data_IF_632036944599
#
_entry.id   IF_632036944599
#
_cell.length_a   1.000
_cell.length_b   1.000
_cell.length_c   1.000
_cell.angle_alpha   90.00
_cell.angle_beta   90.00
_cell.angle_gamma   90.00
#
_symmetry.space_group_name_H-M   'P 1'
#
loop_
_entity.id
_entity.type
_entity.pdbx_description
1 polymer ?
#
# COMPACT_ATOMS: atom_id res chain seq x y z
N UNK A 1 6.74 -15.89 11.01
CA UNK A 1 5.97 -14.71 10.55
C UNK A 1 4.66 -16.26 9.87
N UNK A 2 3.75 -15.73 10.04
CA UNK A 2 2.40 -16.67 9.46
C UNK A 2 2.08 -15.76 8.17
N UNK A 3 1.72 -16.50 7.54
CA UNK A 3 1.04 -15.87 6.30
C UNK A 3 -0.60 -15.24 6.78
N UNK A 4 -0.37 -13.71 5.77
CA UNK A 4 -1.65 -12.88 6.07
C UNK A 4 -2.63 -13.52 5.71
N UNK A 5 -3.91 -13.23 6.56
CA UNK A 5 -5.03 -13.68 6.50
C UNK A 5 -5.64 -12.78 5.17
N UNK A 6 -5.47 -13.30 3.99
CA UNK A 6 -6.59 -12.30 2.88
C UNK A 6 -7.79 -12.49 2.44
N UNK A 7 -8.39 -10.84 3.06
CA UNK A 7 -10.15 -10.45 2.83
C UNK A 7 -10.28 -10.22 1.37
N UNK A 8 -9.24 -9.54 0.45
CA UNK A 8 -9.44 -8.84 -0.93
C UNK A 8 -8.61 -9.33 -1.54
N UNK A 9 -8.81 -10.38 -2.76
CA UNK A 9 -7.75 -10.93 -3.54
C UNK A 9 -7.62 -10.42 -4.77
N UNK A 10 -6.42 -9.56 -5.85
CA UNK A 10 -6.18 -9.50 -6.81
C UNK A 10 -7.12 -8.47 -7.42
N UNK A 11 -7.80 -7.44 -6.30
CA UNK A 11 -8.71 -6.38 -7.01
C UNK A 11 -8.37 -5.39 -7.90
N UNK A 12 -8.33 -5.64 -9.18
CA UNK A 12 -8.55 -4.27 -10.17
C UNK A 12 -8.91 -2.51 -9.11
N UNK A 13 -8.14 -1.73 -8.94
CA UNK A 13 -8.36 -0.46 -8.04
C UNK A 13 -7.49 0.28 -8.40
N UNK A 14 -7.81 1.60 -8.02
CA UNK A 14 -6.85 2.77 -8.17
C UNK A 14 -6.87 3.30 -7.28
N UNK A 15 -5.90 3.53 -7.30
CA UNK A 15 -4.96 4.17 -5.49
C UNK A 15 -4.51 5.60 -5.61
N UNK A 16 -4.74 6.35 -4.98
CA UNK A 16 -3.75 7.94 -5.08
C UNK A 16 -2.61 7.75 -4.02
N UNK A 17 -1.40 7.97 -3.85
CA UNK A 17 -0.35 7.67 -3.31
C UNK A 17 -0.12 9.41 -3.28
N UNK A 18 -0.07 9.84 -2.00
CA UNK A 18 0.99 11.53 -1.33
C UNK A 18 0.15 12.52 -1.99
N UNK A 19 -1.63 12.21 -2.07
CA UNK A 19 -2.28 13.20 -2.53
C UNK A 19 -2.39 13.25 -4.35
N UNK A 20 -1.05 13.02 -4.84
CA UNK A 20 -0.54 13.24 -5.92
C UNK A 20 -0.69 12.69 -7.23
N UNK A 21 -0.16 11.24 -6.82
CA UNK A 21 0.42 10.00 -7.68
C UNK A 21 -0.97 9.08 -7.87
N UNK A 22 -1.54 9.34 -9.21
CA UNK A 22 -2.83 7.63 -9.33
C UNK A 22 -2.35 6.84 -10.38
N UNK A 23 -2.59 5.83 -9.60
CA UNK A 23 -2.45 4.45 -10.30
C UNK A 23 -3.28 3.19 -10.64
N UNK A 24 -3.44 2.67 -11.54
CA UNK A 24 -4.32 1.48 -11.64
C UNK A 24 -3.31 0.28 -11.12
N UNK A 25 -4.01 -0.36 -9.73
CA UNK A 25 -3.31 -1.24 -9.78
C UNK A 25 -4.06 -2.54 -9.55
N UNK A 26 -3.24 -3.77 -9.09
CA UNK A 26 -4.05 -4.92 -8.57
C UNK A 26 -4.00 -4.69 -6.80
N UNK A 27 -5.22 -4.43 -6.32
CA UNK A 27 -4.70 -4.93 -4.55
C UNK A 27 -4.95 -6.16 -4.06
N UNK A 28 -4.32 -6.40 -2.84
CA UNK A 28 -4.90 -7.55 -2.28
C UNK A 28 -4.80 -7.23 -0.74
N UNK A 29 -5.45 -7.10 -0.10
CA UNK A 29 -5.85 -6.70 1.35
C UNK A 29 -5.64 -7.88 2.09
N UNK A 30 -5.32 -7.74 3.13
CA UNK A 30 -5.13 -8.88 4.22
C UNK A 30 -5.28 -8.43 5.59
N UNK A 31 -4.81 -9.43 6.33
CA UNK A 31 -4.52 -9.03 8.41
C UNK A 31 -3.36 -9.77 8.53
N UNK A 32 -2.37 -9.57 8.71
CA UNK A 32 -0.64 -9.83 9.29
C UNK A 32 -1.38 -10.28 11.04
N UNK A 33 -0.42 -11.00 11.22
CA UNK A 33 -0.44 -11.77 12.76
C UNK A 33 -0.66 -10.42 14.02
N UNK A 34 0.23 -9.03 13.54
CA UNK A 34 0.22 -8.20 14.20
C UNK A 34 -0.70 -7.54 14.70
N UNK A 35 -2.06 -7.47 13.83
CA UNK A 35 -3.35 -6.78 13.64
C UNK A 35 -3.10 -5.92 12.56
N UNK A 36 -2.05 -5.61 11.84
CA UNK A 36 -1.81 -4.57 10.75
C UNK A 36 -2.31 -5.16 9.50
N UNK A 37 -2.86 -4.25 8.74
CA UNK A 37 -3.57 -4.40 7.31
C UNK A 37 -2.13 -4.53 6.30
N UNK A 38 -2.13 -5.97 6.09
CA UNK A 38 -1.65 -6.61 4.92
C UNK A 38 -1.65 -5.91 3.56
N UNK A 39 -0.83 -5.36 3.10
CA UNK A 39 -1.30 -5.02 1.31
C UNK A 39 -0.30 -5.18 0.37
N UNK A 40 -0.84 -5.65 -0.84
CA UNK A 40 0.21 -5.98 -2.20
C UNK A 40 -0.10 -4.93 -3.10
N UNK A 41 -0.12 -4.67 -3.82
CA UNK A 41 0.27 -3.73 -4.67
C UNK A 41 0.95 -4.32 -5.94
N UNK A 42 0.37 -4.29 -7.08
CA UNK A 42 0.81 -4.99 -8.34
C UNK A 42 0.72 -3.93 -8.88
N UNK A 43 1.75 -2.73 -9.81
CA UNK A 43 1.75 -1.72 -10.25
C UNK A 43 2.20 -2.42 -11.84
N UNK A 44 1.29 -2.63 -13.00
CA UNK A 44 1.24 -2.83 -14.10
C UNK A 44 1.41 -1.86 -15.24
N UNK A 45 2.12 -2.13 -16.27
CA UNK A 45 2.03 -1.07 -17.50
C UNK A 45 2.63 0.56 -17.23
N UNK A 46 3.60 0.24 -16.51
CA UNK A 46 4.32 1.42 -15.81
C UNK A 46 5.14 2.15 -17.29
N UNK A 47 4.49 3.67 -16.95
CA UNK A 47 5.74 4.38 -18.00
C UNK A 47 7.00 4.40 -16.73
N UNK A 48 7.82 4.57 -17.97
CA UNK A 48 9.66 4.89 -17.46
C UNK A 48 9.50 5.66 -16.03
N UNK A 49 8.66 6.92 -16.39
CA UNK A 49 8.40 8.08 -14.86
C UNK A 49 7.67 7.19 -13.68
N UNK A 50 6.57 6.63 -14.22
CA UNK A 50 5.95 6.13 -13.02
C UNK A 50 6.58 5.17 -12.25
N UNK A 51 7.62 4.64 -13.07
CA UNK A 51 8.41 3.41 -12.12
C UNK A 51 9.80 4.24 -11.67
N UNK A 52 9.68 5.46 -12.22
CA UNK A 52 10.57 6.39 -10.99
C UNK A 52 10.13 6.74 -9.81
N UNK A 53 9.22 7.61 -9.81
CA UNK A 53 8.00 7.89 -9.07
C UNK A 53 7.77 6.82 -8.00
N UNK A 54 7.93 5.40 -8.63
CA UNK A 54 7.17 4.59 -7.37
C UNK A 54 8.70 3.94 -6.23
N UNK A 55 10.03 3.74 -7.63
CA UNK A 55 11.26 3.95 -6.34
C UNK A 55 11.76 4.81 -6.14
N UNK A 56 11.27 5.80 -6.18
CA UNK A 56 11.82 7.10 -5.39
C UNK A 56 10.89 7.26 -4.42
N UNK A 57 9.74 6.88 -4.10
CA UNK A 57 8.66 6.83 -2.88
C UNK A 57 9.11 5.53 -2.12
N UNK A 58 9.54 4.54 -2.49
CA UNK A 58 9.68 3.12 -1.66
C UNK A 58 11.20 3.82 -0.93
N UNK A 59 12.42 4.70 -1.42
CA UNK A 59 13.34 4.69 -0.80
C UNK A 59 13.00 5.91 0.24
N UNK A 60 12.05 6.61 0.72
CA UNK A 60 11.77 7.58 1.87
C UNK A 60 12.03 6.74 2.89
N UNK A 61 11.34 5.56 3.15
CA UNK A 61 11.46 4.89 4.09
C UNK A 61 10.30 5.65 5.15
N UNK A 62 9.07 6.38 4.77
CA UNK A 62 8.35 7.16 5.39
C UNK A 62 6.78 6.36 4.89
N UNK A 63 5.95 6.64 6.37
CA UNK A 63 4.69 6.48 6.20
C UNK A 63 4.42 7.10 4.43
N UNK A 64 3.55 6.46 3.70
CA UNK A 64 3.33 7.25 2.08
C UNK A 64 1.60 7.09 2.72
N UNK A 65 1.32 8.22 2.39
CA UNK A 65 -0.30 7.82 2.43
C UNK A 65 -1.14 7.54 1.16
N UNK A 66 -2.00 6.86 1.51
CA UNK A 66 -2.73 6.25 0.18
C UNK A 66 -4.06 6.43 0.49
N UNK A 67 -4.81 6.52 -0.90
CA UNK A 67 -6.09 6.34 -0.79
C UNK A 67 -6.67 5.40 -1.68
N UNK A 68 -7.87 4.70 -1.82
CA UNK A 68 -7.67 3.96 -2.70
C UNK A 68 -9.61 3.85 -2.48
N UNK A 69 -10.45 3.05 -4.02
CA UNK A 69 -11.80 2.97 -3.55
C UNK A 69 -12.46 1.88 -3.41
N UNK A 70 -11.26 1.00 -3.70
CA UNK A 70 -11.36 -0.81 -2.56
C UNK A 70 -11.55 -0.27 -0.61
N UNK A 71 -10.41 0.60 -0.30
CA UNK A 71 -10.19 0.95 0.99
C UNK A 71 -11.25 1.30 1.28
N UNK A 72 -11.89 2.58 0.49
CA UNK A 72 -13.37 3.39 1.22
C UNK A 72 -14.24 2.65 0.95
N UNK A 73 -14.76 1.55 -0.07
CA UNK A 73 -16.14 0.56 -0.27
C UNK A 73 -16.10 -0.30 0.82
N UNK A 74 -15.02 -0.68 1.27
CA UNK A 74 -14.81 -1.65 2.19
C UNK A 74 -14.88 -1.18 4.04
N UNK A 75 -14.49 -0.08 3.65
CA UNK A 75 -14.18 0.84 4.90
C UNK A 75 -12.97 0.07 5.76
N UNK A 76 -11.92 -0.32 5.48
CA UNK A 76 -10.37 -0.66 5.89
C UNK A 76 -10.16 1.02 6.47
N UNK A 77 -9.63 0.43 8.09
CA UNK A 77 -9.10 1.63 8.42
C UNK A 77 -8.01 1.81 8.24
N UNK A 78 -7.42 2.35 6.72
CA UNK A 78 -6.00 2.32 6.13
C UNK A 78 -5.99 3.81 5.42
N UNK A 79 -5.07 4.53 6.43
CA UNK A 79 -4.74 5.68 5.48
C UNK A 79 -3.75 5.97 5.26
N UNK A 80 -2.27 5.09 5.53
CA UNK A 80 -0.91 5.07 5.58
C UNK A 80 -0.14 3.73 5.34
N UNK A 81 0.76 3.87 4.73
CA UNK A 81 1.33 2.43 4.09
C UNK A 81 2.64 2.44 4.00
N UNK A 82 3.33 1.59 4.87
CA UNK A 82 5.13 1.50 4.76
C UNK A 82 5.59 0.37 3.98
N UNK A 83 6.15 0.45 2.53
CA UNK A 83 6.46 -0.77 1.83
C UNK A 83 7.80 -1.54 2.56
N UNK A 84 7.44 -2.62 2.97
CA UNK A 84 8.35 -3.61 3.52
C UNK A 84 9.28 -4.36 2.68
N UNK A 85 8.72 -4.81 1.20
CA UNK A 85 9.07 -5.23 0.64
C UNK A 85 8.97 -5.02 -1.14
N UNK A 86 9.49 -5.11 -1.69
CA UNK A 86 9.41 -5.01 -3.58
C UNK A 86 10.42 -5.82 -4.22
N UNK A 87 9.25 -6.14 -5.46
CA UNK A 87 9.87 -6.78 -6.64
C UNK A 87 9.67 -6.15 -7.66
N UNK A 88 10.64 -5.86 -8.75
CA UNK A 88 10.38 -5.35 -10.24
C UNK A 88 10.61 -6.20 -11.29
N UNK A 89 10.28 -6.09 -12.22
CA UNK A 89 10.41 -6.81 -13.26
C UNK A 89 10.87 -6.06 -15.08
N UNK A 90 11.84 -5.95 -15.35
CA UNK A 90 11.77 -5.85 -16.84
C UNK A 90 10.45 -5.67 -17.73
N UNK A 91 9.19 -5.56 -17.43
CA UNK A 91 8.39 -5.25 -18.31
C UNK A 91 7.88 -3.91 -17.54
N UNK A 92 8.36 -2.87 -16.97
CA UNK A 92 7.83 -1.95 -16.38
C UNK A 92 6.78 -2.53 -15.33
N UNK A 93 6.92 -3.30 -14.20
CA UNK A 93 5.70 -3.77 -13.10
C UNK A 93 6.69 -3.89 -12.03
N UNK A 94 5.88 -3.52 -11.03
CA UNK A 94 6.23 -3.12 -9.90
C UNK A 94 4.91 -4.00 -8.87
N UNK A 95 5.99 -4.96 -7.79
CA UNK A 95 5.05 -4.97 -6.68
C UNK A 95 5.57 -4.80 -5.54
N UNK A 96 4.58 -3.94 -4.83
CA UNK A 96 4.65 -3.74 -3.62
C UNK A 96 4.34 -4.66 -2.16
N UNK A 97 5.02 -5.09 -1.04
CA UNK A 97 4.17 -5.68 0.02
C UNK A 97 4.57 -4.33 1.10
N UNK A 98 3.10 -3.93 1.50
CA UNK A 98 3.18 -3.02 2.20
C UNK A 98 2.13 -3.76 4.09
N UNK A 99 2.74 -2.75 4.73
CA UNK A 99 1.93 -2.91 5.90
C UNK A 99 1.08 -1.60 6.40
N UNK A 100 0.31 -1.41 6.63
CA UNK A 100 -0.75 -0.08 7.24
C UNK A 100 0.07 0.06 8.39
N UNK A 101 0.29 2.02 8.25
CA UNK A 101 0.89 2.18 9.51
C UNK A 101 0.47 3.68 9.56
N UNK A 102 -0.39 4.16 10.41
CA UNK A 102 -0.99 5.13 10.75
C UNK A 102 -0.40 5.99 11.97
N UNK A 103 0.34 7.12 11.79
CA UNK A 103 1.13 7.81 12.16
C UNK A 103 0.38 8.44 13.74
N UNK A 104 -1.08 8.82 13.47
CA UNK A 104 -1.63 8.90 14.44
C UNK A 104 -2.59 7.95 15.51
N UNK A 105 -2.29 6.51 15.22
CA UNK A 105 -2.49 5.54 16.02
C UNK A 105 -1.93 5.50 17.20
N UNK A 106 -1.19 6.20 17.79
CA UNK A 106 -0.54 6.05 18.95
C UNK A 106 -0.52 7.63 19.78
N UNK A 107 -1.11 8.65 18.71
CA UNK A 107 -1.22 9.79 19.78
C UNK A 107 -2.42 10.15 20.94
N UNK A 108 -3.05 9.47 20.57
CA UNK A 108 -4.54 9.24 21.20
C UNK A 108 -3.89 8.06 23.17
N UNK A 109 -2.97 7.78 22.75
CA UNK A 109 -2.62 6.52 23.64
C UNK A 109 -1.83 7.31 25.09
N UNK A 110 -1.65 8.79 24.78
CA UNK A 110 -0.89 9.39 25.42
C UNK A 110 -1.86 10.27 26.11
N UNK A 111 -2.82 10.47 26.52
CA UNK A 111 -4.08 11.39 26.75
C UNK A 111 -4.59 10.37 28.25
N UNK A 112 -3.98 9.57 29.45
CA UNK A 112 -4.53 9.18 30.19
C UNK A 112 -3.73 9.42 31.62
#
# INVERSE_FOLDING_TARGET
>A
MNEPVITQKKVLDTIQLEGQYNFSVYTTIGLADSGDFYLELEFTNLTVDDFKILAHLRKQQKHLQISSKLIDTEKYNITHIVVTNFTESNMLQITWKCLSDDPNMYSDLNLK
#
